data_IF_241369439517
#
_entry.id   IF_241369439517
#
_cell.length_a   1.000
_cell.length_b   1.000
_cell.length_c   1.000
_cell.angle_alpha   90.00
_cell.angle_beta   90.00
_cell.angle_gamma   90.00
#
_symmetry.space_group_name_H-M   'P 1'
#
loop_
_entity.id
_entity.type
_entity.pdbx_description
1 polymer ?
#
# COMPACT_ATOMS: atom_id res chain seq x y z
N UNK A 1 24.56 20.69 -25.11
CA UNK A 1 24.75 19.64 -25.31
C UNK A 1 25.33 19.09 -23.62
N UNK A 2 24.78 18.91 -22.50
CA UNK A 2 23.68 17.45 -22.99
C UNK A 2 22.74 17.45 -21.69
N UNK A 3 21.42 16.45 -21.57
CA UNK A 3 20.77 16.77 -21.21
C UNK A 3 20.94 15.94 -19.60
N UNK A 4 20.49 16.76 -18.33
CA UNK A 4 20.51 15.74 -17.43
C UNK A 4 19.02 14.89 -17.25
N UNK A 5 18.82 14.11 -17.84
CA UNK A 5 18.09 13.26 -17.74
C UNK A 5 18.19 12.48 -16.57
N UNK A 6 16.75 13.24 -15.47
CA UNK A 6 16.44 12.82 -14.23
C UNK A 6 15.91 11.52 -14.46
N UNK A 7 16.35 10.61 -13.86
CA UNK A 7 15.73 9.26 -13.84
C UNK A 7 14.66 9.29 -13.29
N UNK A 8 13.68 9.61 -14.01
CA UNK A 8 12.51 9.34 -13.44
C UNK A 8 11.62 8.29 -12.64
N UNK A 9 11.48 8.60 -11.13
CA UNK A 9 11.09 7.39 -10.25
C UNK A 9 10.25 6.41 -10.73
N UNK A 10 10.43 5.36 -10.57
CA UNK A 10 9.12 4.30 -11.20
C UNK A 10 8.14 4.50 -10.80
N UNK A 11 6.90 5.38 -11.39
CA UNK A 11 5.57 5.34 -10.75
C UNK A 11 5.02 4.22 -11.62
N UNK A 12 4.28 3.22 -10.92
CA UNK A 12 3.25 2.26 -11.08
C UNK A 12 1.90 2.72 -11.12
N UNK A 13 1.22 2.75 -12.35
CA UNK A 13 -0.01 3.39 -12.05
C UNK A 13 -1.13 2.28 -12.44
N UNK A 14 -2.46 2.58 -12.07
CA UNK A 14 -3.67 1.79 -12.84
C UNK A 14 -4.69 3.00 -12.97
N UNK A 15 -5.02 2.62 -14.06
CA UNK A 15 -6.57 3.53 -14.39
C UNK A 15 -7.79 2.85 -14.35
N UNK A 16 -8.99 3.12 -14.05
CA UNK A 16 -10.24 2.75 -14.40
C UNK A 16 -10.40 2.63 -15.65
N UNK A 17 -10.20 2.75 -16.40
CA UNK A 17 -10.48 1.88 -18.06
C UNK A 17 -9.31 1.19 -18.44
N UNK A 18 -8.56 0.58 -17.57
CA UNK A 18 -7.50 -0.26 -17.91
C UNK A 18 -7.95 -1.78 -17.49
N UNK A 19 -7.37 -2.55 -18.88
CA UNK A 19 -7.39 -4.24 -18.04
C UNK A 19 -7.64 -4.57 -16.88
N UNK A 20 -6.16 -4.34 -15.74
CA UNK A 20 -5.58 -4.33 -15.13
C UNK A 20 -6.25 -3.72 -13.97
N UNK A 21 -6.49 -4.19 -12.82
CA UNK A 21 -6.82 -3.97 -11.45
C UNK A 21 -5.88 -3.85 -10.30
N UNK A 22 -4.66 -4.35 -10.40
CA UNK A 22 -4.00 -5.14 -9.03
C UNK A 22 -2.36 -4.60 -10.14
N UNK A 23 -1.62 -3.62 -9.25
CA UNK A 23 -0.03 -3.24 -9.27
C UNK A 23 0.50 -4.80 -8.66
N UNK A 24 1.59 -5.40 -10.01
CA UNK A 24 1.99 -6.42 -9.35
C UNK A 24 3.40 -6.43 -9.88
N UNK A 25 4.59 -5.99 -9.09
CA UNK A 25 6.01 -5.87 -9.61
C UNK A 25 6.77 -6.60 -8.63
N UNK A 26 7.83 -6.96 -9.41
CA UNK A 26 9.22 -7.64 -8.20
C UNK A 26 10.13 -6.91 -8.93
N UNK A 27 11.20 -6.04 -7.58
CA UNK A 27 12.15 -5.36 -7.69
C UNK A 27 13.75 -6.27 -6.46
N UNK A 28 14.49 -6.77 -6.90
CA UNK A 28 15.60 -6.90 -6.36
C UNK A 28 14.84 -8.74 -5.51
N UNK A 29 14.63 -9.32 -5.87
CA UNK A 29 13.64 -10.71 -5.31
C UNK A 29 12.69 -9.97 -4.09
N UNK A 30 12.23 -8.70 -4.48
CA UNK A 30 11.22 -8.49 -2.91
C UNK A 30 9.76 -8.94 -4.19
N UNK A 31 8.89 -8.62 -4.53
CA UNK A 31 7.19 -8.83 -4.90
C UNK A 31 6.54 -8.20 -4.03
N UNK A 32 5.73 -6.97 -4.83
CA UNK A 32 4.60 -5.75 -3.97
C UNK A 32 3.84 -5.93 -5.16
N UNK A 33 2.35 -6.07 -4.36
CA UNK A 33 1.19 -5.93 -4.77
C UNK A 33 0.34 -5.60 -4.14
N UNK A 34 -0.62 -4.08 -4.95
CA UNK A 34 -0.81 -3.06 -4.83
C UNK A 34 -2.86 -3.26 -5.11
N UNK A 35 -3.70 -3.15 -4.44
CA UNK A 35 -4.79 -3.07 -5.13
C UNK A 35 -6.06 -2.58 -4.32
N UNK A 36 -7.44 -1.99 -5.15
CA UNK A 36 -8.35 -1.97 -4.17
C UNK A 36 -9.41 -3.20 -4.38
N UNK A 37 -9.82 -3.35 -3.70
CA UNK A 37 -11.08 -4.75 -3.61
C UNK A 37 -12.22 -4.38 -3.30
N UNK A 38 -12.99 -4.80 -3.69
CA UNK A 38 -14.69 -4.54 -3.58
C UNK A 38 -15.20 -5.33 -2.41
N UNK A 39 -16.88 -5.41 -2.57
CA UNK A 39 -17.11 -6.28 -1.15
C UNK A 39 -17.05 -7.91 -1.15
N UNK A 40 -16.39 -8.41 -2.56
CA UNK A 40 -16.79 -9.67 -2.73
C UNK A 40 -15.25 -9.90 -2.63
N UNK A 41 -14.33 -9.06 -1.89
CA UNK A 41 -12.90 -9.16 -2.29
C UNK A 41 -11.96 -9.34 -3.21
N UNK A 42 -12.75 -9.44 -4.63
CA UNK A 42 -12.28 -9.29 -5.52
C UNK A 42 -11.28 -7.73 -5.93
N UNK A 43 -10.05 -7.97 -7.29
CA UNK A 43 -9.43 -6.15 -7.01
C UNK A 43 -10.44 -5.58 -7.73
N UNK A 44 -10.53 -4.22 -7.73
CA UNK A 44 -11.45 -3.69 -9.14
C UNK A 44 -11.01 -1.90 -9.19
N UNK A 45 -11.61 -1.73 -9.59
CA UNK A 45 -11.08 0.05 -9.78
C UNK A 45 -12.23 0.92 -10.36
N UNK A 46 -13.50 0.36 -9.66
CA UNK A 46 -14.83 1.00 -10.87
C UNK A 46 -15.67 0.29 -9.88
N UNK A 47 -16.50 1.30 -8.75
CA UNK A 47 -17.20 0.89 -8.08
C UNK A 47 -18.68 1.55 -7.85
N UNK A 48 -19.27 1.35 -7.37
CA UNK A 48 -20.93 1.84 -7.28
C UNK A 48 -21.08 3.05 -5.74
N UNK A 49 -21.78 4.02 -6.08
CA UNK A 49 -22.08 4.51 -4.92
C UNK A 49 -23.00 4.28 -3.74
N UNK A 50 -22.14 4.06 -2.49
CA UNK A 50 -22.39 3.94 -1.04
C UNK A 50 -21.33 2.23 -1.08
N UNK A 51 -21.25 1.68 -2.03
CA UNK A 51 -20.56 0.57 -1.82
C UNK A 51 -18.97 0.39 -1.03
N UNK A 52 -18.63 -0.09 -0.46
CA UNK A 52 -17.43 -0.34 0.61
C UNK A 52 -16.19 -1.00 -0.47
N UNK A 53 -15.29 -0.29 -0.24
CA UNK A 53 -13.75 -1.04 -0.86
C UNK A 53 -12.89 -1.04 -0.07
N UNK A 54 -12.12 -2.38 0.22
CA UNK A 54 -10.79 -1.86 0.66
C UNK A 54 -9.28 -2.16 0.50
N UNK A 55 -8.75 -1.24 1.12
CA UNK A 55 -7.31 -1.02 0.33
C UNK A 55 -6.66 -2.15 0.66
N UNK A 56 -5.61 -3.06 -0.12
CA UNK A 56 -5.06 -3.93 0.26
C UNK A 56 -3.21 -3.78 -0.36
N UNK A 57 -2.34 -4.01 0.29
CA UNK A 57 -0.85 -3.49 0.31
C UNK A 57 -0.28 -5.02 0.77
N UNK A 58 0.53 -5.81 -0.58
CA UNK A 58 1.00 -6.81 0.01
C UNK A 58 2.74 -6.90 -0.29
N UNK A 59 3.69 -7.07 0.63
CA UNK A 59 5.04 -6.99 0.12
C UNK A 59 5.75 -8.86 0.70
N UNK A 60 5.98 -9.67 -0.36
CA UNK A 60 6.54 -10.89 -0.72
C UNK A 60 7.49 -11.02 -0.60
N UNK A 61 8.77 -11.65 -0.05
CA UNK A 61 10.39 -11.97 0.28
C UNK A 61 10.10 -13.31 -1.07
N UNK A 62 11.04 -12.91 -2.19
CA UNK A 62 11.42 -14.01 -2.69
C UNK A 62 12.84 -14.19 -3.58
N UNK A 63 13.72 -13.47 -2.49
CA UNK A 63 14.82 -13.42 -2.62
C UNK A 63 15.88 -14.66 -2.95
N UNK A 64 15.58 -15.80 -2.30
CA UNK A 64 16.10 -16.73 -1.97
C UNK A 64 17.03 -16.93 -0.17
N UNK A 65 16.50 -15.53 0.58
CA UNK A 65 17.47 -15.30 1.37
C UNK A 65 16.18 -14.90 2.98
N UNK A 66 16.68 -15.44 3.73
CA UNK A 66 16.24 -15.15 4.97
C UNK A 66 16.40 -13.84 5.52
N UNK A 67 15.89 -12.69 5.93
CA UNK A 67 15.73 -11.44 5.74
C UNK A 67 14.74 -10.88 7.54
N UNK A 68 15.00 -9.33 7.73
CA UNK A 68 14.48 -8.64 8.59
C UNK A 68 13.67 -7.58 7.99
N UNK A 69 11.97 -7.63 8.40
CA UNK A 69 11.66 -6.50 7.42
C UNK A 69 10.77 -6.03 8.57
N UNK A 70 10.69 -4.17 9.06
CA UNK A 70 9.63 -3.66 9.61
C UNK A 70 8.67 -2.98 8.41
N UNK A 71 7.69 -3.74 8.48
CA UNK A 71 6.71 -3.08 7.43
C UNK A 71 5.59 -2.20 7.69
N UNK A 72 5.95 -1.37 9.44
CA UNK A 72 4.82 -0.92 9.79
C UNK A 72 5.42 0.80 9.02
N UNK A 73 6.44 1.11 9.17
CA UNK A 73 7.04 2.31 8.06
C UNK A 73 6.08 3.01 7.20
N UNK A 74 5.83 2.52 6.22
CA UNK A 74 4.50 2.78 5.16
C UNK A 74 3.75 2.84 5.62
N UNK A 75 2.94 2.29 6.80
CA UNK A 75 2.20 2.50 7.68
C UNK A 75 1.66 3.80 8.18
N UNK A 76 2.21 4.38 9.08
CA UNK A 76 2.80 5.97 9.59
C UNK A 76 2.89 6.77 8.68
N UNK A 77 2.81 6.63 6.77
CA UNK A 77 2.90 8.02 6.26
C UNK A 77 1.16 8.20 6.16
N UNK A 78 0.95 9.27 5.72
CA UNK A 78 0.11 10.00 5.65
C UNK A 78 -0.97 9.90 4.33
N UNK A 79 0.47 9.32 3.30
CA UNK A 79 -0.42 9.31 2.14
C UNK A 79 -0.95 7.59 1.62
N UNK A 80 -0.04 6.84 2.61
CA UNK A 80 -0.57 5.33 2.72
C UNK A 80 -2.02 5.07 3.00
N UNK A 81 -2.37 4.81 2.14
CA UNK A 81 -4.40 4.70 1.85
C UNK A 81 -5.15 5.47 1.85
N UNK A 82 -4.56 6.90 1.67
CA UNK A 82 -5.22 8.10 1.19
C UNK A 82 -5.98 7.64 0.06
N UNK A 83 -6.86 8.70 -0.12
CA UNK A 83 -8.07 9.33 -0.99
C UNK A 83 -7.81 10.53 -1.52
N UNK A 84 -7.52 11.01 -2.80
CA UNK A 84 -7.53 12.41 -3.39
C UNK A 84 -9.00 12.32 -4.28
N UNK A 85 -9.00 13.44 -4.53
CA UNK A 85 -9.94 13.37 -5.92
C UNK A 85 -9.39 14.00 -7.01
N UNK A 86 -10.13 13.77 -8.42
CA UNK A 86 -9.10 14.08 -9.75
C UNK A 86 -8.95 15.92 -10.01
N UNK A 87 -8.53 16.38 -8.87
CA UNK A 87 -8.32 17.73 -8.95
C UNK A 87 -6.55 17.79 -7.98
N UNK A 88 -6.34 16.41 -6.96
CA UNK A 88 -5.62 16.50 -5.84
C UNK A 88 -5.34 16.57 -4.91
N UNK A 89 -7.39 17.18 -4.45
CA UNK A 89 -7.19 17.22 -3.05
C UNK A 89 -7.59 16.31 -2.08
N UNK A 90 -7.22 15.70 -0.73
CA UNK A 90 -7.45 15.10 -0.12
C UNK A 90 -8.49 14.82 0.47
N UNK A 91 -9.13 13.68 0.16
CA UNK A 91 -10.59 13.67 0.83
C UNK A 91 -10.70 12.58 2.34
N UNK A 92 -9.35 12.02 2.08
CA UNK A 92 -8.90 11.79 3.76
C UNK A 92 -8.01 10.26 3.62
N UNK A 93 -7.61 9.88 4.80
CA UNK A 93 -7.46 8.13 4.66
C UNK A 93 -8.10 7.59 5.71
N UNK A 94 -8.32 5.91 5.32
CA UNK A 94 -8.80 5.01 5.40
C UNK A 94 -8.81 4.79 7.02
N UNK A 95 -7.63 4.94 8.00
CA UNK A 95 -7.37 4.46 9.36
C UNK A 95 -6.38 5.53 10.40
N UNK A 96 -6.51 5.54 11.52
CA UNK A 96 -5.62 5.69 12.18
C UNK A 96 -4.34 5.02 12.44
N UNK A 97 -2.72 4.80 12.46
CA UNK A 97 -2.11 3.77 12.98
C UNK A 97 -1.92 3.94 14.04
N UNK A 98 -1.76 2.55 14.93
CA UNK A 98 -1.61 2.49 16.23
C UNK A 98 -0.04 2.18 16.43
N UNK A 99 0.24 3.26 17.66
CA UNK A 99 1.46 3.51 18.55
C UNK A 99 2.19 2.24 18.27
N UNK A 100 3.75 1.89 17.38
CA UNK A 100 4.17 0.67 17.72
C UNK A 100 5.31 0.75 18.58
N UNK A 101 5.76 0.18 19.59
CA UNK A 101 6.83 -0.21 20.74
C UNK A 101 8.36 -0.78 19.55
N UNK A 102 9.57 0.35 19.56
CA UNK A 102 10.33 -0.15 18.62
C UNK A 102 10.99 -1.14 19.30
N UNK A 103 11.34 -2.55 18.80
CA UNK A 103 11.80 -3.33 19.39
C UNK A 103 13.08 -4.13 18.82
N UNK A 104 13.93 -3.24 17.99
CA UNK A 104 14.67 -3.87 17.02
C UNK A 104 14.07 -4.35 15.91
N UNK A 105 14.93 -4.21 14.61
CA UNK A 105 14.80 -4.93 13.55
C UNK A 105 15.15 -6.31 13.78
N UNK A 106 15.43 -7.07 14.41
CA UNK A 106 15.37 -8.40 14.82
C UNK A 106 14.15 -8.94 15.08
N UNK A 107 13.09 -8.57 15.41
CA UNK A 107 11.91 -8.50 16.28
C UNK A 107 10.63 -8.94 14.37
N UNK A 108 10.97 -8.64 13.14
CA UNK A 108 10.15 -8.41 12.18
C UNK A 108 11.45 -9.80 11.24
N UNK A 109 11.25 -11.12 11.54
CA UNK A 109 11.84 -11.77 10.65
C UNK A 109 10.73 -11.52 9.11
N UNK A 110 11.55 -11.91 8.00
CA UNK A 110 10.93 -11.85 7.11
C UNK A 110 12.10 -13.00 5.98
N UNK A 111 11.61 -14.23 6.16
CA UNK A 111 12.04 -15.50 5.07
C UNK A 111 11.73 -15.21 4.10
N UNK A 112 12.49 -16.38 3.58
CA UNK A 112 12.16 -16.35 2.01
C UNK A 112 11.05 -17.39 2.24
N UNK A 113 9.89 -16.28 1.17
CA UNK A 113 8.23 -16.78 0.65
C UNK A 113 7.54 -16.07 1.76
N UNK A 114 8.29 -15.34 3.05
CA UNK A 114 7.09 -14.95 3.82
C UNK A 114 6.60 -13.64 3.21
N UNK A 115 5.41 -12.74 3.46
CA UNK A 115 4.79 -11.84 3.36
C UNK A 115 4.16 -10.89 4.41
N UNK A 116 4.25 -9.81 4.34
CA UNK A 116 3.32 -9.03 4.91
C UNK A 116 2.10 -8.54 4.35
N UNK A 117 0.80 -8.41 4.96
CA UNK A 117 -0.16 -7.33 4.36
C UNK A 117 -1.40 -7.01 4.83
N UNK A 118 -1.46 -5.61 4.59
CA UNK A 118 -2.15 -4.50 4.73
C UNK A 118 -3.31 -4.76 4.17
N UNK A 119 -4.60 -4.80 4.86
CA UNK A 119 -6.29 -4.90 4.14
C UNK A 119 -6.40 -3.50 5.35
N UNK A 120 -7.30 -2.65 4.86
CA UNK A 120 -7.99 -1.23 5.73
C UNK A 120 -9.61 -1.34 4.84
N UNK A 121 -10.22 -1.44 5.29
CA UNK A 121 -11.80 -0.97 4.54
C UNK A 121 -11.86 0.88 5.06
N UNK A 122 -12.29 1.14 3.26
CA UNK A 122 -12.48 2.34 3.69
C UNK A 122 -14.02 2.75 4.45
N UNK A 123 -14.78 2.18 4.09
CA UNK A 123 -16.39 2.56 5.64
C UNK A 123 -15.71 1.55 6.51
N UNK A 124 -15.85 1.99 7.51
CA UNK A 124 -16.46 1.15 9.06
C UNK A 124 -17.54 1.35 9.37
N UNK A 125 -18.29 0.63 10.34
CA UNK A 125 -19.62 0.85 10.65
C UNK A 125 -19.40 1.72 12.16
N UNK A 126 -18.33 1.01 13.17
CA UNK A 126 -17.67 2.11 14.48
C UNK A 126 -16.14 2.52 13.82
N UNK A 127 -16.19 3.16 15.40
CA UNK A 127 -13.96 3.63 15.42
C UNK A 127 -13.90 2.20 16.15
N UNK A 128 -13.00 0.99 15.95
CA UNK A 128 -12.33 0.22 16.76
C UNK A 128 -11.27 -0.14 16.27
N UNK A 129 -10.36 -1.13 17.24
CA UNK A 129 -8.96 -1.36 16.52
C UNK A 129 -9.40 -2.11 15.89
N UNK A 130 -9.22 -2.82 14.91
CA UNK A 130 -8.93 -3.56 13.80
C UNK A 130 -8.06 -4.46 13.34
N UNK A 131 -7.95 -5.61 12.70
CA UNK A 131 -7.07 -6.42 12.40
C UNK A 131 -7.59 -6.69 11.07
N UNK A 132 -6.11 -6.14 10.08
CA UNK A 132 -6.02 -6.15 8.44
C UNK A 132 -5.08 -6.65 7.95
N UNK A 133 -5.11 -8.13 7.80
CA UNK A 133 -3.76 -9.30 7.65
C UNK A 133 -2.27 -8.97 8.79
N UNK A 134 -1.20 -8.29 8.75
CA UNK A 134 -0.39 -8.26 9.17
C UNK A 134 -0.51 -7.02 10.50
N UNK A 135 -1.79 -6.13 9.99
CA UNK A 135 -1.24 -4.73 10.29
C UNK A 135 -2.83 -4.49 11.46
N UNK A 136 -2.56 -4.16 12.76
CA UNK A 136 -3.25 -3.20 13.86
C UNK A 136 -3.70 -1.32 13.37
N UNK A 137 -4.62 -1.04 13.05
CA UNK A 137 -5.18 -0.13 13.19
C UNK A 137 -6.65 0.01 13.57
N UNK A 138 -6.94 1.83 14.32
CA UNK A 138 -7.62 2.30 14.45
C UNK A 138 -8.70 2.48 13.43
N UNK A 139 -9.79 1.99 13.08
CA UNK A 139 -10.72 2.33 12.04
C UNK A 139 -11.01 3.61 12.34
N UNK A 140 -11.88 4.44 11.13
CA UNK A 140 -12.17 5.57 10.99
C UNK A 140 -13.68 5.74 10.29
N UNK A 141 -14.30 6.24 10.99
CA UNK A 141 -15.97 6.21 10.82
C UNK A 141 -15.94 7.20 9.37
N UNK A 142 -15.95 6.80 8.09
CA UNK A 142 -15.92 7.56 6.94
C UNK A 142 -17.19 7.29 6.05
N UNK A 143 -17.94 8.48 5.69
CA UNK A 143 -18.90 8.41 4.53
C UNK A 143 -18.46 7.86 3.60
N UNK A 144 -19.37 7.32 2.63
CA UNK A 144 -19.40 6.90 1.36
C UNK A 144 -18.65 8.30 0.79
N UNK A 145 -18.05 7.76 -0.64
CA UNK A 145 -17.62 8.06 -1.55
C UNK A 145 -18.79 8.54 -2.39
N UNK A 146 -18.64 10.01 -3.16
CA UNK A 146 -19.86 9.87 -3.56
C UNK A 146 -19.46 10.09 -5.25
N UNK A 147 -20.61 9.75 -6.06
CA UNK A 147 -20.17 9.87 -7.71
C UNK A 147 -18.78 10.53 -8.17
N UNK A 148 -17.73 10.18 -8.46
CA UNK A 148 -16.79 10.93 -9.02
C UNK A 148 -15.36 9.93 -9.22
N UNK A 149 -14.39 10.72 -9.96
CA UNK A 149 -13.22 10.26 -10.06
C UNK A 149 -11.86 10.54 -8.94
N UNK A 150 -11.60 9.54 -8.50
CA UNK A 150 -10.23 9.34 -6.97
C UNK A 150 -9.07 8.46 -7.67
N UNK A 151 -7.84 9.18 -7.01
CA UNK A 151 -7.18 8.30 -7.06
C UNK A 151 -6.55 8.26 -5.15
N UNK A 152 -5.59 7.16 -5.37
CA UNK A 152 -5.01 6.91 -4.07
C UNK A 152 -3.72 6.26 -4.56
N UNK A 153 -2.27 7.03 -3.70
CA UNK A 153 -0.83 7.17 -4.02
C UNK A 153 -0.45 7.05 -2.86
N UNK A 154 0.98 6.48 -2.89
CA UNK A 154 1.75 6.51 -2.14
C UNK A 154 3.10 6.36 -2.22
N UNK A 155 4.48 6.79 -2.06
CA UNK A 155 5.69 6.56 -2.37
C UNK A 155 6.44 5.99 -0.97
N UNK A 156 7.19 5.17 -1.51
CA UNK A 156 7.95 4.36 0.22
C UNK A 156 9.34 3.30 -0.67
N UNK A 157 10.46 3.99 0.33
CA UNK A 157 11.50 3.37 0.07
C UNK A 157 11.61 2.15 0.62
N UNK A 158 12.20 1.08 0.48
CA UNK A 158 12.11 -0.46 1.07
C UNK A 158 13.48 -0.96 1.31
N UNK A 159 13.58 -0.46 3.01
CA UNK A 159 15.03 -1.20 3.27
C UNK A 159 14.73 -2.65 4.29
N UNK A 160 15.16 -3.51 3.62
CA UNK A 160 15.49 -4.78 4.34
C UNK A 160 17.18 -5.43 4.43
N UNK A 161 17.11 -6.16 5.82
CA UNK A 161 18.44 -6.37 6.09
C UNK A 161 18.64 -7.89 5.93
N UNK A 162 19.68 -8.53 5.32
CA UNK A 162 20.17 -9.75 5.76
C UNK A 162 20.13 -10.25 7.16
N UNK A 163 19.93 -11.63 7.40
CA UNK A 163 20.19 -12.15 8.76
C UNK A 163 21.76 -12.04 8.83
N UNK A 164 22.23 -12.08 8.08
CA UNK A 164 23.91 -12.55 8.31
C UNK A 164 24.05 -11.50 6.29
N UNK A 165 25.69 -11.09 6.76
CA UNK A 165 26.59 -10.03 5.94
C UNK A 165 25.90 -8.54 6.30
N UNK A 166 26.93 -7.98 5.60
CA UNK A 166 26.55 -6.34 6.16
C UNK A 166 25.47 -5.85 4.80
N UNK A 167 25.64 -5.88 3.90
CA UNK A 167 25.05 -5.15 2.54
C UNK A 167 23.45 -5.62 2.74
N UNK A 168 22.60 -4.21 3.16
CA UNK A 168 21.29 -4.62 2.94
C UNK A 168 20.46 -4.38 1.73
N UNK A 169 19.41 -4.99 1.50
CA UNK A 169 18.53 -4.93 0.08
C UNK A 169 17.41 -3.05 0.51
N UNK A 170 18.17 -2.42 -0.31
CA UNK A 170 17.89 -1.04 -0.60
C UNK A 170 16.83 -0.81 -1.98
N UNK A 171 15.65 -0.59 -2.11
CA UNK A 171 14.55 -0.10 -3.05
C UNK A 171 14.92 1.37 -3.17
N UNK A 172 14.98 1.81 -4.77
CA UNK A 172 14.34 3.29 -5.09
C UNK A 172 13.26 3.91 -4.55
N UNK A 173 13.03 4.89 -4.34
CA UNK A 173 11.48 5.26 -4.03
C UNK A 173 10.59 5.18 -5.21
N UNK A 174 9.91 3.90 -4.58
CA UNK A 174 8.66 3.41 -5.70
C UNK A 174 7.46 3.84 -5.01
N UNK A 175 7.01 4.40 -6.36
CA UNK A 175 5.31 5.22 -6.50
C UNK A 175 4.43 4.65 -6.44
N UNK A 176 3.59 4.11 -5.96
CA UNK A 176 2.02 3.45 -6.36
C UNK A 176 0.82 4.42 -6.58
N UNK A 177 0.16 4.27 -7.23
CA UNK A 177 -1.11 5.17 -7.68
C UNK A 177 -1.85 4.15 -8.76
N UNK A 178 -3.56 4.51 -7.47
CA UNK A 178 -4.23 3.63 -8.22
C UNK A 178 -5.61 4.66 -8.40
N UNK A 179 -5.94 4.79 -9.73
CA UNK A 179 -7.12 5.57 -10.12
C UNK A 179 -8.29 4.75 -10.05
N UNK A 180 -9.32 5.34 -9.40
CA UNK A 180 -10.51 4.68 -9.91
C UNK A 180 -11.65 5.87 -10.07
N UNK A 181 -12.91 5.10 -9.49
CA UNK A 181 -14.24 5.41 -9.93
C UNK A 181 -15.28 5.18 -9.36
N UNK A 182 -16.07 5.82 -8.52
CA UNK A 182 -17.64 6.02 -7.88
C UNK A 182 -18.23 6.58 -9.16
N UNK A 183 -19.57 4.99 -9.10
CA UNK A 183 -20.53 5.56 -10.31
C UNK A 183 -22.04 5.10 -9.60
#
# INVERSE_FOLDING_TARGET
MTGCNKDDDPIWKISPDGKQAVIEQKRNGIVFKFCLLNEQGKPATVFKEGENFNFSFRIKNETGKNLYYNAYPCAYSDSFFSVSDSSGKTVGKSYEALPQTDIGIAAYPFNNNDSYTFKVAWLHPEKSIVQGGDFRYKSLKRKPLKTGSYYTSFSHKFKLFPVSGDKHIETENIHFKINFKIR
#
